data_IF_550604702079
#
_entry.id   IF_550604702079
#
_cell.length_a   1.000
_cell.length_b   1.000
_cell.length_c   1.000
_cell.angle_alpha   90.00
_cell.angle_beta   90.00
_cell.angle_gamma   90.00
#
_symmetry.space_group_name_H-M   'P 1'
#
loop_
_entity.id
_entity.type
_entity.pdbx_description
1 polymer ?
#
# COMPACT_ATOMS: atom_id res chain seq x y z
N UNK A 1 -17.11 -42.82 -20.73
CA UNK A 1 -18.12 -42.20 -20.33
C UNK A 1 -17.75 -40.76 -21.00
N UNK A 2 -18.64 -39.82 -20.85
CA UNK A 2 -18.18 -38.88 -21.68
C UNK A 2 -18.25 -37.09 -20.05
N UNK A 3 -16.95 -36.97 -20.32
CA UNK A 3 -16.76 -35.53 -19.43
C UNK A 3 -17.75 -34.77 -20.27
N UNK A 4 -18.87 -34.74 -19.49
CA UNK A 4 -19.49 -33.48 -19.92
C UNK A 4 -19.16 -31.90 -19.14
N UNK A 5 -17.96 -31.48 -19.79
CA UNK A 5 -17.78 -30.19 -19.37
C UNK A 5 -18.46 -28.90 -18.77
N UNK A 6 -18.91 -28.48 -18.16
CA UNK A 6 -19.86 -28.22 -17.41
C UNK A 6 -19.43 -26.74 -17.49
N UNK A 7 -19.90 -25.68 -17.87
CA UNK A 7 -20.03 -24.18 -18.03
C UNK A 7 -20.52 -23.74 -17.01
N UNK A 8 -19.57 -23.61 -15.62
CA UNK A 8 -20.10 -22.81 -14.14
C UNK A 8 -20.75 -21.58 -14.35
N UNK A 9 -20.74 -20.92 -15.14
CA UNK A 9 -21.50 -19.98 -15.74
C UNK A 9 -22.85 -19.90 -16.46
N UNK A 10 -23.55 -20.66 -16.89
CA UNK A 10 -24.77 -21.10 -17.41
C UNK A 10 -25.64 -20.53 -16.41
N UNK A 11 -26.22 -20.02 -15.15
CA UNK A 11 -26.72 -19.46 -14.51
C UNK A 11 -26.16 -18.33 -13.73
N UNK A 12 -24.90 -18.27 -13.44
CA UNK A 12 -24.39 -17.28 -12.70
C UNK A 12 -23.29 -16.33 -13.87
N UNK A 13 -23.28 -14.85 -13.51
CA UNK A 13 -22.50 -14.19 -14.59
C UNK A 13 -21.00 -14.43 -14.06
N UNK A 14 -20.41 -14.64 -15.25
CA UNK A 14 -19.29 -15.02 -15.26
C UNK A 14 -17.99 -13.91 -14.68
N UNK A 15 -16.97 -14.00 -14.17
CA UNK A 15 -16.48 -12.76 -13.84
C UNK A 15 -15.77 -12.09 -14.74
N UNK A 16 -15.06 -12.99 -15.97
CA UNK A 16 -14.71 -12.72 -17.40
C UNK A 16 -15.34 -12.60 -18.18
N UNK A 17 -16.21 -10.87 -18.95
CA UNK A 17 -16.86 -11.27 -19.53
C UNK A 17 -16.14 -10.40 -21.30
N UNK A 18 -16.48 -11.62 -22.01
CA UNK A 18 -15.43 -10.88 -23.66
C UNK A 18 -16.33 -10.30 -24.24
N UNK A 19 -17.70 -10.27 -24.04
CA UNK A 19 -18.12 -9.10 -24.88
C UNK A 19 -17.74 -7.61 -24.17
N UNK A 20 -17.57 -6.91 -23.16
CA UNK A 20 -16.76 -6.14 -22.19
C UNK A 20 -15.70 -6.01 -23.05
N UNK A 21 -14.85 -7.30 -22.54
CA UNK A 21 -13.60 -7.31 -23.45
C UNK A 21 -13.31 -6.48 -24.56
N UNK A 22 -14.44 -6.94 -25.74
CA UNK A 22 -14.07 -6.64 -26.93
C UNK A 22 -14.78 -5.31 -27.04
N UNK A 23 -15.78 -4.39 -26.28
CA UNK A 23 -16.67 -3.00 -26.25
C UNK A 23 -15.31 -2.50 -26.07
N UNK A 24 -14.98 -2.51 -24.56
CA UNK A 24 -13.97 -1.54 -24.17
C UNK A 24 -12.81 -1.41 -25.11
N UNK A 25 -12.08 -2.76 -25.83
CA UNK A 25 -11.06 -2.43 -26.51
C UNK A 25 -11.50 -1.86 -28.14
N UNK A 26 -12.59 -2.05 -28.49
CA UNK A 26 -13.33 -1.57 -30.26
C UNK A 26 -13.69 0.04 -29.71
N UNK A 27 -13.83 0.31 -28.64
CA UNK A 27 -14.03 1.87 -28.16
C UNK A 27 -12.78 2.55 -27.31
N UNK A 28 -11.66 1.96 -27.26
CA UNK A 28 -10.94 2.63 -26.73
C UNK A 28 -10.59 3.96 -26.66
N UNK A 29 -10.76 4.65 -27.37
CA UNK A 29 -10.60 6.02 -27.56
C UNK A 29 -11.78 6.82 -26.94
N UNK A 30 -12.91 5.77 -26.54
CA UNK A 30 -14.11 6.52 -25.94
C UNK A 30 -14.04 6.24 -24.86
N UNK A 31 -13.32 5.44 -23.96
CA UNK A 31 -13.15 4.69 -22.69
C UNK A 31 -12.02 5.47 -22.22
N UNK A 32 -10.63 5.67 -22.53
CA UNK A 32 -9.31 5.71 -22.10
C UNK A 32 -8.48 5.03 -21.60
N UNK A 33 -8.99 3.30 -21.65
CA UNK A 33 -8.29 2.32 -21.32
C UNK A 33 -9.02 0.69 -21.84
N UNK A 34 -7.84 0.08 -21.65
CA UNK A 34 -8.64 -1.13 -22.53
C UNK A 34 -8.31 -2.46 -21.20
N UNK A 35 -8.85 -3.30 -22.01
CA UNK A 35 -9.55 -4.54 -21.16
C UNK A 35 -8.94 -5.86 -21.88
N UNK A 36 -8.31 -6.73 -20.39
CA UNK A 36 -7.81 -8.13 -20.85
C UNK A 36 -8.32 -9.72 -20.12
N UNK A 37 -8.26 -10.54 -20.53
CA UNK A 37 -8.91 -11.77 -19.79
C UNK A 37 -7.37 -11.98 -18.62
N UNK A 38 -7.56 -12.76 -17.72
CA UNK A 38 -6.85 -13.25 -17.00
C UNK A 38 -6.69 -14.58 -15.84
N UNK A 39 -5.89 -15.58 -16.28
CA UNK A 39 -5.73 -16.86 -16.35
C UNK A 39 -6.46 -17.22 -15.17
N UNK A 40 -5.70 -16.41 -13.89
CA UNK A 40 -6.65 -16.11 -12.31
C UNK A 40 -8.02 -16.44 -12.24
N UNK A 41 -8.63 -15.50 -13.30
CA UNK A 41 -10.49 -15.25 -12.92
C UNK A 41 -10.90 -16.50 -13.80
N UNK A 42 -10.54 -17.34 -14.69
CA UNK A 42 -10.89 -18.44 -15.40
C UNK A 42 -11.61 -19.50 -14.57
N UNK A 43 -13.25 -19.09 -15.16
CA UNK A 43 -13.87 -20.39 -14.64
C UNK A 43 -14.78 -20.05 -13.30
N UNK A 44 -14.63 -18.66 -12.81
CA UNK A 44 -14.95 -17.77 -11.51
C UNK A 44 -16.10 -17.12 -12.13
N UNK A 45 -16.80 -16.97 -11.14
CA UNK A 45 -18.41 -15.78 -10.81
C UNK A 45 -18.09 -14.66 -10.50
N UNK A 46 -18.99 -13.98 -11.15
CA UNK A 46 -18.69 -12.62 -10.58
C UNK A 46 -18.93 -12.34 -9.12
N UNK A 47 -20.06 -12.65 -8.40
CA UNK A 47 -20.32 -12.86 -6.87
C UNK A 47 -18.87 -13.08 -6.33
N UNK A 48 -18.35 -14.13 -6.86
CA UNK A 48 -16.72 -14.90 -6.63
C UNK A 48 -15.65 -13.66 -5.99
N UNK A 49 -15.54 -13.26 -7.35
CA UNK A 49 -14.71 -12.02 -7.71
C UNK A 49 -15.12 -10.78 -6.57
N UNK A 50 -16.68 -10.09 -6.55
CA UNK A 50 -16.72 -9.17 -5.63
C UNK A 50 -16.38 -10.21 -3.90
N UNK A 51 -17.34 -11.17 -3.46
CA UNK A 51 -16.79 -11.41 -2.48
C UNK A 51 -15.21 -11.52 -2.01
N UNK A 52 -14.60 -12.43 -2.60
CA UNK A 52 -12.88 -12.56 -2.41
C UNK A 52 -12.00 -11.90 -3.13
N UNK A 53 -12.18 -11.20 -4.06
CA UNK A 53 -11.08 -9.93 -4.42
C UNK A 53 -11.40 -8.41 -3.88
N UNK A 54 -12.64 -8.32 -3.80
CA UNK A 54 -13.39 -6.60 -3.17
C UNK A 54 -12.71 -6.33 -1.49
N UNK A 55 -13.62 -7.32 -0.89
CA UNK A 55 -12.53 -7.81 0.52
C UNK A 55 -13.10 -6.31 1.77
N UNK A 56 -13.56 -5.03 1.15
CA UNK A 56 -13.20 -4.04 2.45
C UNK A 56 -14.88 -3.94 2.36
N UNK A 57 -15.32 -4.20 3.84
CA UNK A 57 -16.35 -2.97 4.36
C UNK A 57 -16.56 -1.82 4.88
N UNK A 58 -17.81 -1.70 3.73
CA UNK A 58 -18.18 0.13 3.80
C UNK A 58 -17.93 0.41 5.39
N UNK A 59 -17.23 2.04 5.14
CA UNK A 59 -17.08 2.33 6.70
C UNK A 59 -18.60 2.98 7.25
N UNK A 60 -18.40 3.08 8.65
CA UNK A 60 -19.56 3.80 9.08
C UNK A 60 -19.58 5.70 9.24
N UNK A 61 -20.48 5.95 9.14
CA UNK A 61 -20.57 7.44 8.66
C UNK A 61 -19.62 8.02 9.58
N UNK A 62 -19.95 7.90 11.62
CA UNK A 62 -18.70 8.39 12.58
C UNK A 62 -17.19 8.31 11.86
N UNK A 63 -16.82 6.99 10.93
CA UNK A 63 -15.39 6.93 10.27
C UNK A 63 -15.39 8.04 9.32
N UNK A 64 -16.32 8.08 7.94
CA UNK A 64 -16.12 8.96 7.52
C UNK A 64 -16.46 10.26 7.53
N UNK A 65 -16.80 10.67 8.91
CA UNK A 65 -16.79 12.42 9.81
C UNK A 65 -15.89 12.11 10.71
N UNK A 66 -14.09 11.62 10.26
CA UNK A 66 -13.16 11.66 11.25
C UNK A 66 -12.86 13.03 10.20
N UNK A 67 -12.39 14.43 11.29
CA UNK A 67 -11.41 15.08 11.19
C UNK A 67 -10.57 15.36 9.82
N UNK A 68 -10.21 16.13 8.91
CA UNK A 68 -9.02 15.81 8.38
C UNK A 68 -8.00 16.55 8.57
N UNK A 69 -7.05 15.91 8.15
CA UNK A 69 -5.55 16.50 8.37
C UNK A 69 -5.78 18.16 7.94
N UNK A 70 -5.56 18.98 8.53
CA UNK A 70 -5.71 20.33 8.16
C UNK A 70 -4.25 20.37 7.04
N UNK A 71 -3.96 20.35 5.93
CA UNK A 71 -2.50 20.93 5.42
C UNK A 71 -2.96 22.75 5.14
N UNK A 72 -1.63 23.36 4.90
CA UNK A 72 -1.34 24.63 4.34
C UNK A 72 -0.70 24.05 2.75
N UNK A 73 -1.03 23.81 1.47
CA UNK A 73 -1.09 23.46 0.55
C UNK A 73 -0.35 24.48 -0.60
N UNK A 74 0.98 24.76 -0.76
CA UNK A 74 1.50 25.27 -1.74
C UNK A 74 1.20 24.27 -3.20
N UNK A 75 0.07 25.03 -3.74
CA UNK A 75 -0.24 24.41 -5.71
C UNK A 75 0.44 24.51 -6.35
N UNK A 76 1.80 25.62 -6.41
CA UNK A 76 2.34 25.92 -7.18
C UNK A 76 4.03 24.95 -7.14
N UNK A 77 4.41 24.70 -5.86
CA UNK A 77 5.29 23.33 -5.70
C UNK A 77 4.90 21.90 -6.13
N UNK A 78 3.22 21.76 -6.22
CA UNK A 78 3.19 19.92 -6.35
C UNK A 78 3.32 20.22 -8.46
N UNK A 79 4.68 18.87 -8.77
CA UNK A 79 4.57 18.79 -10.18
C UNK A 79 3.50 17.85 -10.75
N UNK A 80 3.33 18.15 -11.93
CA UNK A 80 2.27 17.58 -12.75
C UNK A 80 2.06 15.91 -12.86
N UNK A 81 3.60 15.12 -12.60
CA UNK A 81 3.40 13.98 -12.21
C UNK A 81 4.61 13.46 -10.93
N UNK A 82 3.93 12.28 -10.13
CA UNK A 82 4.99 12.00 -9.08
C UNK A 82 5.11 10.66 -8.91
N UNK A 83 5.78 9.69 -8.64
CA UNK A 83 5.76 8.11 -8.57
C UNK A 83 6.76 8.32 -7.17
N UNK A 84 5.83 7.62 -5.77
CA UNK A 84 6.83 7.33 -4.35
C UNK A 84 7.86 6.16 -5.05
N UNK A 85 7.91 5.40 -5.87
CA UNK A 85 8.67 4.47 -6.24
C UNK A 85 9.59 4.73 -6.80
N UNK A 86 9.72 5.95 -7.50
CA UNK A 86 10.71 6.71 -8.08
C UNK A 86 11.59 7.24 -7.07
N UNK A 87 11.08 8.32 -6.16
CA UNK A 87 11.30 9.38 -5.21
C UNK A 87 11.89 8.37 -3.79
N UNK A 88 11.46 7.30 -3.57
CA UNK A 88 11.83 6.34 -2.26
C UNK A 88 11.99 4.52 -3.14
N UNK A 89 13.46 4.67 -4.43
CA UNK A 89 13.82 3.40 -4.90
C UNK A 89 14.10 2.62 -3.78
N UNK A 90 13.10 1.15 -4.02
CA UNK A 90 13.43 0.32 -2.82
C UNK A 90 12.75 0.16 -1.84
N UNK A 91 11.98 1.55 -1.14
CA UNK A 91 11.21 1.99 0.06
C UNK A 91 9.32 1.86 -0.26
N UNK A 92 9.28 1.34 -1.63
CA UNK A 92 8.37 1.13 -1.96
C UNK A 92 7.77 -0.24 -1.81
N UNK A 93 6.71 -1.00 -1.90
CA UNK A 93 6.90 -2.63 -1.63
C UNK A 93 5.88 -2.14 -3.45
N UNK A 94 6.46 -3.64 -4.26
CA UNK A 94 5.28 -3.53 -5.19
C UNK A 94 4.19 -4.30 -4.69
N UNK A 95 3.09 -4.31 -5.86
CA UNK A 95 1.80 -4.64 -5.95
C UNK A 95 1.59 -6.66 -5.40
N UNK A 96 1.21 -7.36 -4.52
CA UNK A 96 1.38 -8.50 -4.02
C UNK A 96 -0.19 -9.04 -4.34
N UNK A 97 -0.21 -10.50 -4.40
CA UNK A 97 -1.37 -11.38 -4.75
C UNK A 97 -2.55 -11.48 -3.15
N UNK A 98 -3.35 -11.11 -3.39
CA UNK A 98 -4.28 -11.39 -1.79
C UNK A 98 -4.75 -12.76 -1.77
N UNK A 99 -4.77 -13.74 -3.10
CA UNK A 99 -5.47 -14.73 -3.97
C UNK A 99 -7.15 -14.86 -3.67
N UNK A 100 -7.34 -15.62 -3.39
CA UNK A 100 -9.05 -16.40 -3.45
C UNK A 100 -9.28 -15.93 -1.96
N UNK A 101 -8.97 -14.90 -0.86
CA UNK A 101 -9.40 -13.98 0.35
C UNK A 101 -9.40 -12.74 0.07
N UNK A 102 -11.02 -12.24 0.75
CA UNK A 102 -11.29 -11.15 0.88
C UNK A 102 -10.63 -9.93 1.29
N UNK A 103 -9.40 -9.74 1.42
CA UNK A 103 -8.26 -9.17 2.42
C UNK A 103 -7.65 -7.96 2.07
N UNK A 104 -8.14 -7.33 0.98
CA UNK A 104 -7.83 -5.88 0.53
C UNK A 104 -7.82 -5.22 1.62
N UNK A 105 -8.52 -5.03 2.38
CA UNK A 105 -8.68 -4.28 4.02
C UNK A 105 -7.22 -4.54 4.22
N UNK A 106 -6.60 -5.62 4.74
CA UNK A 106 -5.17 -6.24 4.88
C UNK A 106 -3.94 -5.77 3.85
N UNK A 107 -4.08 -6.04 2.83
CA UNK A 107 -2.97 -5.80 1.99
C UNK A 107 -2.74 -4.26 2.14
N UNK A 108 -3.92 -3.55 1.43
CA UNK A 108 -3.67 -1.94 1.15
C UNK A 108 -3.37 -1.12 3.21
N UNK A 109 -3.71 -1.70 4.35
CA UNK A 109 -2.89 -1.30 5.77
C UNK A 109 -1.40 -1.60 5.53
N UNK A 110 -1.35 -3.22 5.50
CA UNK A 110 -0.13 -3.28 6.17
C UNK A 110 1.00 -2.71 4.54
N UNK A 111 0.22 -3.01 3.09
CA UNK A 111 1.43 -2.00 2.29
C UNK A 111 1.72 -1.01 2.74
N UNK A 112 0.69 0.01 3.12
CA UNK A 112 0.94 1.70 3.12
C UNK A 112 2.15 1.80 4.63
N UNK A 113 1.45 0.86 5.57
CA UNK A 113 2.00 0.51 7.19
C UNK A 113 3.67 0.28 6.71
N UNK A 114 4.29 -0.69 6.12
CA UNK A 114 5.16 -1.03 5.86
C UNK A 114 5.83 -0.13 4.80
N UNK A 115 5.41 0.73 3.95
CA UNK A 115 6.20 1.46 2.98
C UNK A 115 6.66 2.54 3.44
N UNK A 116 5.48 3.35 4.65
CA UNK A 116 5.73 4.30 5.86
C UNK A 116 7.06 4.28 6.56
N UNK A 117 7.00 2.77 6.84
CA UNK A 117 8.07 2.64 7.96
C UNK A 117 9.22 2.48 7.41
N UNK A 118 9.95 1.99 6.15
CA UNK A 118 10.60 1.85 5.30
C UNK A 118 11.06 3.25 4.75
N UNK A 119 10.31 3.89 4.42
CA UNK A 119 10.72 5.59 4.09
C UNK A 119 11.13 6.44 5.16
N UNK A 120 10.05 6.24 6.73
CA UNK A 120 10.71 7.02 7.89
C UNK A 120 11.54 6.27 8.40
N UNK A 121 12.36 5.64 8.36
CA UNK A 121 13.31 5.02 8.36
C UNK A 121 15.00 4.80 7.75
N UNK A 122 14.34 5.66 6.26
CA UNK A 122 15.29 5.99 5.77
C UNK A 122 16.14 4.05 5.71
N UNK A 123 15.35 3.25 4.77
CA UNK A 123 15.68 1.96 4.96
C UNK A 123 16.57 0.83 6.37
N UNK A 124 16.50 1.94 7.22
CA UNK A 124 16.45 1.04 8.32
C UNK A 124 16.08 -0.40 8.41
N UNK A 125 14.93 0.04 8.56
CA UNK A 125 13.62 -1.35 7.89
C UNK A 125 13.60 -1.20 6.66
N UNK A 126 13.72 -2.39 6.17
CA UNK A 126 13.61 -2.83 4.50
C UNK A 126 12.67 -4.02 4.00
N UNK A 127 11.70 -4.75 5.97
CA UNK A 127 11.05 -5.57 5.20
C UNK A 127 9.75 -5.78 5.47
N UNK A 128 8.95 -6.07 4.37
CA UNK A 128 7.57 -6.31 4.69
C UNK A 128 7.24 -6.04 6.35
N UNK A 129 5.94 -6.17 6.71
CA UNK A 129 5.22 -5.97 7.73
C UNK A 129 4.22 -7.60 7.58
N UNK A 130 3.45 -8.13 7.93
CA UNK A 130 2.90 -9.36 7.65
C UNK A 130 1.49 -9.01 7.60
N UNK A 131 1.43 -9.54 6.42
CA UNK A 131 -0.12 -9.84 5.95
C UNK A 131 -1.18 -10.86 7.13
N UNK A 132 -0.47 -12.08 6.63
CA UNK A 132 -1.08 -12.68 7.80
C UNK A 132 -1.46 -12.62 9.86
N UNK A 133 -0.10 -12.13 10.04
CA UNK A 133 -1.06 -11.65 11.60
C UNK A 133 -1.72 -10.31 11.08
N UNK A 134 -1.89 -9.21 10.60
CA UNK A 134 -3.05 -8.88 10.75
C UNK A 134 -4.52 -9.58 10.35
N UNK A 135 -4.29 -10.24 9.50
CA UNK A 135 -5.37 -10.99 9.48
C UNK A 135 -5.89 -12.23 10.03
N UNK A 136 -5.11 -12.92 10.51
CA UNK A 136 -5.49 -13.69 12.12
C UNK A 136 -5.85 -13.41 13.20
N UNK A 137 -5.19 -12.00 13.20
CA UNK A 137 -5.35 -11.50 14.74
C UNK A 137 -6.13 -10.13 15.11
N UNK A 138 -6.34 -9.80 13.69
CA UNK A 138 -7.19 -8.75 14.14
C UNK A 138 -8.60 -9.04 13.71
N UNK A 139 -9.07 -9.83 14.58
CA UNK A 139 -10.60 -10.68 14.91
C UNK A 139 -11.51 -10.21 15.03
N UNK A 140 -11.48 -8.81 15.87
CA UNK A 140 -12.68 -8.88 16.64
C UNK A 140 -13.65 -7.56 15.66
N UNK A 141 -15.11 -8.10 15.23
CA UNK A 141 -15.59 -7.06 14.28
C UNK A 141 -15.25 -7.07 13.43
N UNK A 142 -14.39 -7.85 12.52
CA UNK A 142 -13.67 -8.10 11.37
C UNK A 142 -13.79 -9.64 10.73
N UNK A 143 -14.13 -9.89 9.44
CA UNK A 143 -14.42 -11.37 8.77
C UNK A 143 -13.44 -11.71 8.11
N UNK A 144 -12.26 -11.87 8.33
CA UNK A 144 -11.49 -11.92 7.59
C UNK A 144 -11.23 -12.08 6.31
N UNK A 145 -11.56 -13.15 5.13
CA UNK A 145 -11.35 -13.44 3.84
C UNK A 145 -12.64 -12.62 3.76
N UNK A 146 -13.55 -12.84 4.61
CA UNK A 146 -15.11 -12.15 3.77
C UNK A 146 -14.82 -10.70 4.56
N UNK A 147 -14.12 -9.88 4.49
CA UNK A 147 -13.72 -8.36 4.57
C UNK A 147 -13.85 -8.28 5.97
N UNK A 148 -13.22 -6.76 6.05
CA UNK A 148 -13.00 -5.68 6.60
C UNK A 148 -13.05 -4.13 7.12
N UNK A 149 -13.11 -3.60 7.42
CA UNK A 149 -12.77 -2.18 8.22
C UNK A 149 -11.62 -1.61 8.48
N UNK A 150 -11.03 -0.66 7.60
CA UNK A 150 -9.87 -0.09 7.98
C UNK A 150 -9.46 0.81 9.13
N UNK A 151 -10.63 1.52 9.83
CA UNK A 151 -10.50 1.69 11.27
C UNK A 151 -10.24 0.79 12.28
N UNK A 152 -10.14 -0.29 11.77
CA UNK A 152 -10.40 -1.28 12.81
C UNK A 152 -8.85 -1.57 12.68
N UNK A 153 -8.39 -2.11 11.76
CA UNK A 153 -7.17 -2.63 11.20
C UNK A 153 -6.04 -1.42 11.76
N UNK A 154 -6.04 -0.01 11.30
CA UNK A 154 -5.47 0.83 11.97
C UNK A 154 -5.27 1.13 13.32
N UNK A 155 -6.62 1.05 14.39
CA UNK A 155 -6.73 0.67 15.35
C UNK A 155 -5.90 -0.73 16.11
N UNK A 156 -5.70 -1.57 15.36
CA UNK A 156 -5.10 -2.38 15.98
C UNK A 156 -3.62 -2.56 15.61
N UNK A 157 -3.08 -2.26 14.29
CA UNK A 157 -1.59 -1.99 14.41
C UNK A 157 -0.93 -0.49 15.30
N UNK A 158 -1.89 0.27 15.67
CA UNK A 158 -1.40 1.58 16.56
C UNK A 158 -1.52 0.67 17.68
N UNK A 159 -2.47 -0.48 18.52
CA UNK A 159 -2.52 -0.84 19.77
C UNK A 159 -1.33 -1.83 20.14
N UNK A 160 -1.40 -2.72 18.99
CA UNK A 160 -0.80 -3.88 19.21
C UNK A 160 0.69 -4.51 17.97
N UNK A 161 0.82 -3.78 16.91
CA UNK A 161 1.75 -3.60 16.04
C UNK A 161 1.59 -4.78 15.11
N UNK A 162 2.83 -4.98 14.46
CA UNK A 162 3.03 -6.07 13.69
C UNK A 162 4.34 -6.83 13.51
N UNK A 163 4.55 -8.07 13.42
CA UNK A 163 5.60 -8.55 13.08
C UNK A 163 6.24 -8.59 11.67
N UNK A 164 7.27 -8.66 11.20
CA UNK A 164 7.17 -8.55 9.52
C UNK A 164 7.27 -9.74 8.85
N UNK A 165 6.84 -9.87 7.77
CA UNK A 165 6.64 -11.16 6.91
C UNK A 165 6.88 -12.39 7.08
N UNK A 166 8.23 -12.42 7.40
CA UNK A 166 8.90 -13.58 7.37
C UNK A 166 8.97 -14.47 8.70
N UNK A 167 8.35 -13.53 9.79
CA UNK A 167 7.62 -14.09 11.08
C UNK A 167 6.50 -14.55 11.24
N UNK A 168 5.71 -14.20 10.50
CA UNK A 168 4.43 -15.10 9.71
C UNK A 168 3.75 -15.08 8.76
N UNK A 169 4.07 -15.15 7.58
CA UNK A 169 4.41 -15.60 6.22
C UNK A 169 2.56 -15.76 6.17
N UNK A 170 2.04 -15.27 4.68
CA UNK A 170 0.82 -15.18 4.10
C UNK A 170 0.78 -17.02 3.98
N UNK A 171 -0.56 -17.17 4.15
CA UNK A 171 -1.19 -18.41 3.99
C UNK A 171 -2.73 -18.59 3.11
N UNK A 172 -2.78 -17.01 3.36
CA UNK A 172 -4.27 -16.87 2.60
C UNK A 172 -5.80 -17.39 3.74
N UNK A 173 -5.48 -17.88 4.60
CA UNK A 173 -6.62 -18.50 5.38
C UNK A 173 -6.53 -17.60 6.59
N UNK A 174 -8.28 -17.52 7.41
CA UNK A 174 -8.45 -16.99 8.50
C UNK A 174 -8.02 -18.29 9.82
N UNK A 175 -6.93 -18.62 9.91
CA UNK A 175 -5.67 -19.51 10.52
C UNK A 175 -6.16 -18.69 12.21
N UNK A 176 -6.50 -19.57 13.49
CA UNK A 176 -6.02 -19.07 14.61
C UNK A 176 -5.01 -18.36 14.85
N UNK A 177 -5.33 -16.88 15.34
CA UNK A 177 -4.18 -16.30 15.40
C UNK A 177 -3.19 -16.44 16.42
N UNK A 178 -1.42 -17.04 15.79
CA UNK A 178 -0.61 -17.75 16.84
C UNK A 178 0.55 -16.73 17.48
N UNK A 179 -0.19 -15.30 17.11
CA UNK A 179 0.80 -14.63 17.98
C UNK A 179 0.19 -13.58 18.88
N UNK A 180 0.15 -13.72 20.40
CA UNK A 180 -0.35 -13.56 21.46
C UNK A 180 -0.64 -11.56 21.17
N UNK A 181 -1.67 -11.44 21.75
CA UNK A 181 -1.95 -9.60 21.79
C UNK A 181 -1.55 -9.45 23.08
N UNK A 182 -0.32 -8.44 22.98
CA UNK A 182 0.49 -8.13 23.77
C UNK A 182 0.59 -6.20 23.64
N UNK A 183 0.42 -6.03 24.86
CA UNK A 183 -0.11 -4.10 24.52
C UNK A 183 1.69 -3.51 24.88
N UNK A 184 2.07 -4.05 26.16
CA UNK A 184 3.50 -3.89 26.43
C UNK A 184 4.65 -4.78 25.35
N UNK A 185 4.34 -5.47 25.10
CA UNK A 185 5.06 -6.71 24.59
C UNK A 185 6.09 -5.35 23.74
N UNK A 186 7.40 -5.56 23.15
CA UNK A 186 8.28 -5.16 21.89
C UNK A 186 8.52 -6.06 21.22
N UNK A 187 8.51 -7.15 21.36
CA UNK A 187 8.36 -8.15 20.60
C UNK A 187 7.73 -9.76 20.56
N UNK A 188 7.70 -10.46 19.56
CA UNK A 188 6.87 -11.98 19.57
C UNK A 188 7.87 -13.38 18.87
N UNK A 189 7.14 -13.86 19.72
CA UNK A 189 7.60 -15.21 18.93
C UNK A 189 7.23 -15.52 17.39
N UNK A 190 8.20 -15.76 16.30
CA UNK A 190 7.92 -16.19 15.23
C UNK A 190 7.42 -17.56 14.71
N UNK A 191 6.14 -17.63 13.72
CA UNK A 191 5.03 -18.58 13.87
C UNK A 191 5.99 -19.25 12.33
N UNK A 192 7.18 -18.61 12.00
CA UNK A 192 7.87 -19.53 10.85
C UNK A 192 8.87 -20.45 11.39
N UNK A 193 9.15 -20.18 12.87
CA UNK A 193 10.45 -21.06 13.55
C UNK A 193 9.89 -21.92 14.37
N UNK A 194 9.67 -23.40 14.08
CA UNK A 194 9.13 -24.42 14.64
C UNK A 194 10.00 -24.54 16.34
N UNK A 195 11.31 -24.24 16.35
CA UNK A 195 11.88 -24.03 17.64
C UNK A 195 11.14 -22.69 18.68
N UNK A 196 10.20 -22.17 18.42
CA UNK A 196 9.91 -21.11 18.69
C UNK A 196 11.17 -20.23 19.65
N UNK A 197 12.13 -20.47 19.14
CA UNK A 197 13.10 -19.50 19.39
C UNK A 197 13.41 -17.71 18.86
N UNK A 198 13.25 -17.73 18.22
CA UNK A 198 13.35 -16.36 17.16
C UNK A 198 12.43 -15.26 17.46
N UNK A 199 12.81 -14.46 18.06
CA UNK A 199 11.30 -13.07 18.00
C UNK A 199 12.03 -11.96 17.48
N UNK A 200 10.59 -10.87 16.83
CA UNK A 200 11.07 -10.25 16.24
C UNK A 200 10.39 -9.24 16.68
N UNK A 201 10.80 -7.73 16.47
CA UNK A 201 9.53 -6.32 17.24
C UNK A 201 8.55 -6.12 16.49
N UNK A 202 7.63 -5.83 17.26
CA UNK A 202 6.45 -5.67 16.92
C UNK A 202 6.22 -3.87 16.31
N UNK A 203 6.25 -3.88 15.39
CA UNK A 203 6.04 -2.40 14.32
C UNK A 203 4.36 -2.32 14.59
N UNK A 204 4.71 -1.06 15.44
CA UNK A 204 3.58 0.40 15.75
C UNK A 204 3.57 1.13 14.64
N UNK A 205 2.02 1.53 14.69
CA UNK A 205 2.00 3.15 13.97
C UNK A 205 1.24 3.69 14.66
N UNK A 206 0.87 4.91 14.23
CA UNK A 206 0.44 6.44 14.83
C UNK A 206 -0.99 6.27 15.03
N UNK A 207 -1.60 7.52 15.31
CA UNK A 207 -3.12 7.50 14.87
C UNK A 207 -2.77 7.73 13.08
N UNK A 208 -4.21 7.10 12.55
CA UNK A 208 -4.35 7.40 11.16
C UNK A 208 -5.24 8.66 11.28
N UNK A 209 -5.49 9.27 10.17
CA UNK A 209 -6.18 10.51 9.81
C UNK A 209 -6.52 10.57 8.42
N UNK A 210 -7.96 10.89 8.06
CA UNK A 210 -8.68 10.88 7.06
C UNK A 210 -7.09 12.06 5.77
N UNK A 211 -6.92 12.06 4.55
CA UNK A 211 -6.61 13.36 3.79
C UNK A 211 -7.68 13.38 2.86
N UNK A 212 -7.90 14.88 2.46
CA UNK A 212 -9.06 15.25 0.97
C UNK A 212 -8.57 16.19 0.90
N UNK A 213 -9.64 16.55 -0.47
CA UNK A 213 -8.85 17.25 -1.71
C UNK A 213 -7.90 16.42 -2.21
N UNK A 214 -8.07 16.66 -3.90
CA UNK A 214 -7.16 16.33 -5.06
C UNK A 214 -5.65 16.67 -4.30
N UNK A 215 -5.72 17.93 -4.12
CA UNK A 215 -4.26 18.57 -3.84
C UNK A 215 -3.65 18.21 -2.57
N UNK A 216 -4.69 17.66 -1.66
CA UNK A 216 -3.92 17.33 0.22
C UNK A 216 -3.50 15.90 -0.22
N UNK A 217 -4.09 14.81 -1.07
CA UNK A 217 -3.52 13.75 -1.40
C UNK A 217 -2.43 13.48 -1.68
N UNK A 218 -1.93 14.61 -3.17
CA UNK A 218 -0.77 15.07 -3.36
C UNK A 218 0.55 15.06 -2.77
N UNK A 219 -0.14 16.24 -1.66
CA UNK A 219 0.61 16.83 -0.64
C UNK A 219 1.43 15.61 0.49
N UNK A 220 0.39 14.55 0.20
CA UNK A 220 0.17 14.11 1.39
C UNK A 220 1.35 12.74 0.91
N UNK A 221 1.30 12.37 -0.44
CA UNK A 221 1.86 11.07 -0.65
C UNK A 221 3.28 11.80 -1.43
N UNK A 222 3.75 12.96 -1.66
CA UNK A 222 4.99 13.65 -1.61
C UNK A 222 5.70 13.67 -0.28
N UNK A 223 4.98 14.19 1.02
CA UNK A 223 5.71 14.34 1.82
C UNK A 223 6.06 13.05 2.71
N UNK A 224 5.24 12.03 2.47
CA UNK A 224 5.06 11.03 3.63
C UNK A 224 5.06 9.77 2.99
N UNK A 225 5.05 9.68 1.69
CA UNK A 225 4.75 8.46 1.10
C UNK A 225 3.49 7.65 0.59
N UNK A 226 3.23 6.81 0.04
CA UNK A 226 1.88 6.32 -0.10
C UNK A 226 0.72 6.03 0.69
N UNK A 227 -0.90 6.23 0.18
CA UNK A 227 -2.12 6.79 0.90
C UNK A 227 -2.49 5.46 0.66
N UNK A 228 -3.40 4.55 1.71
CA UNK A 228 -4.32 4.03 1.59
C UNK A 228 -5.94 4.37 0.87
N UNK A 229 -6.64 4.02 -0.03
CA UNK A 229 -7.95 5.08 -0.16
C UNK A 229 -8.98 3.39 -0.60
N UNK A 230 -9.96 4.02 -0.16
CA UNK A 230 -10.85 3.12 -0.56
C UNK A 230 -11.97 3.59 -1.62
N UNK A 231 -12.01 2.67 -2.97
CA UNK A 231 -12.87 2.62 -4.06
C UNK A 231 -14.27 1.81 -4.61
N UNK A 232 -14.92 2.43 -4.94
CA UNK A 232 -16.38 0.84 -5.30
C UNK A 232 -15.51 0.26 -6.95
N UNK A 233 -15.97 -0.38 -6.71
CA UNK A 233 -15.36 -1.69 -7.93
C UNK A 233 -16.54 -1.85 -8.84
N UNK A 234 -16.41 -1.78 -9.75
CA UNK A 234 -17.96 -2.33 -10.66
C UNK A 234 -17.29 -3.81 -11.98
N UNK A 235 -17.80 -4.47 -12.54
CA UNK A 235 -17.29 -5.39 -13.22
C UNK A 235 -16.71 -5.60 -13.84
N UNK A 236 -16.34 -4.42 -14.91
CA UNK A 236 -15.72 -4.12 -16.03
C UNK A 236 -13.76 -4.51 -15.29
N UNK A 237 -13.73 -3.80 -14.45
CA UNK A 237 -12.50 -3.06 -13.85
C UNK A 237 -12.09 -4.51 -13.44
N UNK A 238 -12.34 -5.81 -12.94
CA UNK A 238 -11.79 -7.30 -13.36
C UNK A 238 -10.92 -7.03 -14.27
N UNK A 239 -11.64 -6.73 -15.72
CA UNK A 239 -10.24 -6.90 -16.54
C UNK A 239 -9.75 -6.03 -17.41
N UNK A 240 -9.51 -4.89 -16.07
CA UNK A 240 -8.99 -3.66 -16.54
C UNK A 240 -6.74 -4.23 -17.11
N UNK A 241 -6.63 -3.85 -18.16
CA UNK A 241 -4.98 -4.16 -18.52
C UNK A 241 -4.43 -3.11 -18.72
N UNK A 242 -4.72 -1.60 -19.02
CA UNK A 242 -4.20 -0.77 -18.93
C UNK A 242 -5.20 0.80 -19.22
N UNK A 243 -4.57 2.06 -19.74
CA UNK A 243 -4.71 3.13 -19.64
C UNK A 243 -5.50 3.81 -18.45
N UNK A 244 -6.40 4.97 -18.34
CA UNK A 244 -6.55 5.50 -17.58
C UNK A 244 -8.08 5.17 -16.98
N UNK A 245 -8.52 4.48 -16.11
CA UNK A 245 -9.95 3.84 -15.92
C UNK A 245 -10.80 4.69 -15.47
N UNK A 246 -11.94 4.69 -15.92
CA UNK A 246 -13.41 5.12 -15.83
C UNK A 246 -14.40 4.11 -15.75
N UNK A 247 -15.13 4.36 -14.48
CA UNK A 247 -16.31 3.46 -13.86
C UNK A 247 -16.82 3.48 -15.25
N UNK A 248 -17.30 2.56 -15.32
CA UNK A 248 -18.83 1.99 -16.24
C UNK A 248 -20.05 2.52 -15.56
N UNK A 249 -20.70 3.44 -16.03
CA UNK A 249 -22.11 3.63 -15.21
C UNK A 249 -23.10 2.56 -15.07
N UNK A 250 -22.82 1.51 -15.47
CA UNK A 250 -24.24 0.68 -15.79
C UNK A 250 -25.12 0.39 -14.33
N UNK A 251 -26.24 0.99 -14.51
CA UNK A 251 -27.26 1.08 -12.91
C UNK A 251 -27.34 -0.96 -12.67
N UNK A 252 -27.60 -0.90 -11.84
CA UNK A 252 -28.19 -2.50 -10.92
C UNK A 252 -26.80 -3.32 -10.92
N UNK A 253 -25.60 -2.81 -11.68
CA UNK A 253 -24.41 -3.64 -11.52
C UNK A 253 -23.72 -3.77 -10.09
N UNK A 254 -23.82 -5.36 -10.04
CA UNK A 254 -22.95 -6.16 -8.59
C UNK A 254 -22.11 -5.43 -8.23
N UNK A 255 -22.01 -4.65 -6.97
CA UNK A 255 -20.39 -3.79 -7.33
C UNK A 255 -20.23 -3.66 -5.67
N UNK A 256 -19.25 -3.67 -5.03
CA UNK A 256 -18.48 -3.83 -3.72
C UNK A 256 -17.43 -2.55 -3.45
N UNK A 257 -17.10 -2.46 -2.27
CA UNK A 257 -15.70 -1.99 -2.07
C UNK A 257 -14.66 -2.39 -1.83
N UNK A 258 -13.30 -1.63 -2.45
CA UNK A 258 -12.11 -2.58 -2.69
C UNK A 258 -11.26 -1.30 -2.11
N UNK A 259 -10.03 -1.66 -1.53
CA UNK A 259 -8.99 -0.51 -0.97
C UNK A 259 -7.73 -0.63 -1.18
N UNK A 260 -7.39 0.39 -1.66
CA UNK A 260 -6.01 0.13 -2.60
C UNK A 260 -4.62 1.06 -2.21
N UNK A 261 -3.53 0.77 -2.36
CA UNK A 261 -2.66 1.83 -2.07
C UNK A 261 -2.09 3.54 -3.55
N UNK A 262 -2.38 4.26 -3.04
CA UNK A 262 -2.09 5.49 -3.97
C UNK A 262 -0.52 5.70 -3.73
N UNK A 263 0.26 5.40 -5.10
CA UNK A 263 1.36 5.58 -4.71
C UNK A 263 1.92 7.09 -5.64
N UNK A 264 0.99 7.62 -6.78
CA UNK A 264 1.86 8.89 -7.50
C UNK A 264 0.17 9.05 -8.11
N UNK A 265 1.50 10.14 -9.09
CA UNK A 265 -0.01 10.68 -9.85
C UNK A 265 0.50 11.18 -11.29
N UNK A 266 -0.29 11.08 -12.26
CA UNK A 266 0.03 12.21 -13.13
C UNK A 266 -1.11 12.90 -13.84
N UNK A 267 -0.36 13.08 -15.62
CA UNK A 267 -1.43 13.68 -16.48
C UNK A 267 -0.53 13.14 -18.43
N UNK A 268 -1.61 12.74 -18.78
CA UNK A 268 -1.77 12.19 -20.26
C UNK A 268 -2.52 13.04 -20.90
N UNK A 269 -2.09 12.96 -22.10
CA UNK A 269 -3.01 13.42 -23.79
C UNK A 269 -3.91 12.50 -24.18
N UNK A 270 -4.94 12.76 -23.74
CA UNK A 270 -6.11 11.77 -24.64
C UNK A 270 -6.42 12.58 -25.37
N UNK A 271 -7.06 12.30 -26.95
CA UNK A 271 -8.46 13.01 -27.82
C UNK A 271 -7.74 14.72 -27.47
N UNK A 272 -6.34 14.90 -27.37
CA UNK A 272 -6.21 16.00 -27.36
C UNK A 272 -6.40 16.88 -26.34
N UNK A 273 -6.58 16.43 -25.44
CA UNK A 273 -6.69 17.20 -23.96
C UNK A 273 -6.18 16.23 -22.94
N UNK A 274 -5.65 17.03 -21.35
CA UNK A 274 -4.48 16.46 -20.20
C UNK A 274 -5.71 15.78 -19.23
N UNK A 275 -5.91 14.62 -19.56
CA UNK A 275 -6.39 13.73 -18.52
C UNK A 275 -5.86 13.28 -17.20
N UNK A 276 -5.63 13.77 -16.04
CA UNK A 276 -5.30 13.45 -14.71
C UNK A 276 -5.42 12.10 -14.29
N UNK A 277 -4.67 11.59 -13.64
CA UNK A 277 -4.61 9.95 -12.89
C UNK A 277 -4.28 10.06 -11.73
N UNK A 278 -4.51 8.87 -11.11
CA UNK A 278 -3.64 8.10 -10.13
C UNK A 278 -3.53 6.98 -10.09
N UNK A 279 -1.93 6.86 -9.92
CA UNK A 279 -1.40 5.45 -10.08
C UNK A 279 -1.70 4.77 -8.68
N UNK A 280 -1.84 3.62 -8.71
CA UNK A 280 -2.45 2.93 -7.53
C UNK A 280 -1.97 1.60 -7.62
N UNK A 281 -1.38 0.81 -6.94
CA UNK A 281 -1.17 -0.40 -6.54
C UNK A 281 -2.54 -1.23 -6.25
N UNK A 282 -2.79 -2.29 -6.49
CA UNK A 282 -3.85 -3.42 -6.81
C UNK A 282 -3.19 -4.62 -5.23
N UNK A 283 -3.88 -5.27 -4.63
CA UNK A 283 -3.92 -6.56 -4.40
C UNK A 283 -3.80 -7.86 -5.00
N UNK A 284 -4.03 -7.93 -6.48
CA UNK A 284 -4.71 -9.08 -6.87
C UNK A 284 -3.30 -9.69 -7.99
N UNK A 285 -1.57 -9.39 -7.01
CA UNK A 285 -0.36 -9.51 -8.19
C UNK A 285 0.10 -8.84 -9.15
N UNK A 286 0.91 -9.18 -9.60
CA UNK A 286 2.01 -8.47 -10.30
C UNK A 286 1.68 -8.74 -11.75
N UNK A 287 1.13 -9.75 -11.89
CA UNK A 287 0.07 -10.04 -13.47
C UNK A 287 -0.85 -9.27 -14.22
N UNK A 288 -2.02 -8.81 -13.10
CA UNK A 288 -2.58 -8.61 -13.14
C UNK A 288 -2.53 -6.52 -13.92
N UNK A 289 -3.24 -5.62 -14.70
CA UNK A 289 -3.07 -4.76 -14.77
C UNK A 289 -2.04 -4.08 -15.32
N UNK A 290 -1.70 -2.66 -15.32
CA UNK A 290 0.10 -2.47 -15.24
C UNK A 290 1.34 -3.11 -14.61
N UNK A 291 1.41 -4.64 -14.38
CA UNK A 291 2.05 -4.96 -13.64
C UNK A 291 1.66 -4.41 -11.79
N UNK A 292 0.55 -4.81 -11.60
CA UNK A 292 -0.11 -4.84 -10.51
C UNK A 292 -0.54 -3.62 -10.08
N UNK A 293 0.00 -2.89 -11.05
CA UNK A 293 -0.78 -0.84 -10.73
C UNK A 293 -1.71 -0.60 -11.92
N UNK A 294 -2.98 0.10 -11.59
CA UNK A 294 -3.28 0.84 -12.41
C UNK A 294 -3.40 2.06 -12.17
N UNK A 295 -3.77 2.88 -13.36
CA UNK A 295 -4.13 4.13 -13.75
C UNK A 295 -5.38 4.78 -13.64
N UNK A 296 -6.15 5.99 -12.76
CA UNK A 296 -7.48 6.13 -12.57
C UNK A 296 -7.71 7.30 -12.87
N UNK A 297 -8.55 8.00 -12.78
CA UNK A 297 -8.88 9.63 -13.20
C UNK A 297 -8.78 10.12 -11.73
N UNK A 298 -8.61 11.42 -11.66
CA UNK A 298 -8.08 11.93 -10.51
C UNK A 298 -8.89 13.67 -11.14
N UNK A 299 -8.55 14.07 -9.64
CA UNK A 299 -9.91 15.26 -9.26
C UNK A 299 -11.30 15.28 -9.91
N UNK A 300 -11.88 13.74 -9.95
CA UNK A 300 -13.31 13.95 -10.56
C UNK A 300 -14.10 12.72 -9.55
N UNK A 301 -12.96 12.25 -8.64
CA UNK A 301 -13.30 11.36 -7.27
C UNK A 301 -14.20 9.84 -8.16
N UNK A 302 -13.17 9.88 -9.35
CA UNK A 302 -13.65 8.83 -9.95
C UNK A 302 -13.90 7.49 -9.30
N UNK A 303 -14.68 6.88 -9.18
CA UNK A 303 -15.25 5.24 -8.66
C UNK A 303 -14.92 5.71 -7.08
N UNK A 304 -15.39 6.48 -6.64
CA UNK A 304 -15.15 7.15 -5.11
C UNK A 304 -13.77 7.26 -4.39
N UNK A 305 -13.04 6.96 -5.58
CA UNK A 305 -11.47 6.73 -4.61
C UNK A 305 -10.88 7.83 -3.60
N UNK A 306 -11.49 8.93 -4.38
CA UNK A 306 -10.93 10.37 -3.14
C UNK A 306 -11.77 10.45 -1.57
N UNK A 307 -13.28 9.79 -1.62
CA UNK A 307 -13.92 9.62 -0.77
C UNK A 307 -13.38 9.63 0.49
N UNK A 308 -12.40 8.57 0.90
CA UNK A 308 -12.08 8.00 2.20
C UNK A 308 -10.81 7.54 2.02
N UNK A 309 -9.40 8.84 1.90
CA UNK A 309 -7.94 8.37 1.81
C UNK A 309 -7.67 8.32 3.47
N UNK A 310 -6.78 7.76 3.70
CA UNK A 310 -6.20 7.28 4.68
C UNK A 310 -4.40 7.53 5.06
N UNK A 311 -4.14 8.43 5.54
CA UNK A 311 -2.49 8.49 5.88
C UNK A 311 -2.53 8.29 7.66
N UNK A 312 -1.34 7.74 7.64
CA UNK A 312 -0.40 7.10 8.98
C UNK A 312 0.89 7.13 9.22
N UNK A 313 1.63 7.68 10.77
CA UNK A 313 2.93 7.62 10.88
C UNK A 313 3.76 6.64 10.84
N UNK A 314 4.48 6.02 11.12
CA UNK A 314 5.34 4.91 11.62
C UNK A 314 5.73 5.41 13.02
N UNK A 315 5.38 4.86 13.80
CA UNK A 315 5.81 4.83 15.45
C UNK A 315 7.28 4.19 16.23
N UNK A 316 7.83 6.02 15.52
CA UNK A 316 9.33 5.76 15.74
C UNK A 316 10.04 5.51 16.93
N UNK A 317 8.89 5.43 18.55
CA UNK A 317 9.20 5.27 19.37
C UNK A 317 9.83 4.14 20.23
N UNK A 318 10.49 3.72 19.57
CA UNK A 318 11.46 2.23 19.84
C UNK A 318 12.82 2.32 19.79
N UNK A 319 13.37 3.46 21.11
CA UNK A 319 15.00 3.26 21.35
C UNK A 319 15.16 4.48 22.25
N UNK A 320 14.72 5.89 22.19
CA UNK A 320 15.18 7.05 23.06
C UNK A 320 13.95 7.86 22.68
N UNK A 321 13.51 8.34 24.09
CA UNK A 321 12.47 9.28 24.24
C UNK A 321 13.02 10.41 23.51
N UNK A 322 12.14 11.67 22.42
CA UNK A 322 12.51 12.52 22.08
C UNK A 322 12.69 13.57 22.98
N UNK A 323 13.61 14.35 22.98
CA UNK A 323 14.03 15.65 23.53
C UNK A 323 12.70 16.52 23.24
N UNK A 324 12.94 17.28 24.25
CA UNK A 324 12.05 18.39 24.36
C UNK A 324 11.95 19.23 23.15
N UNK A 325 13.48 19.36 22.76
CA UNK A 325 13.48 20.41 21.35
C UNK A 325 13.16 19.46 20.13
N UNK A 326 13.35 18.24 20.46
CA UNK A 326 12.73 17.55 19.20
C UNK A 326 11.67 17.67 18.99
N UNK A 327 11.03 18.03 19.87
CA UNK A 327 9.15 17.94 20.12
C UNK A 327 8.87 19.30 19.63
N UNK A 328 9.65 20.09 19.84
CA UNK A 328 9.20 21.63 19.68
C UNK A 328 9.15 21.94 18.05
N UNK A 329 10.70 21.31 17.58
CA UNK A 329 11.03 21.74 16.34
C UNK A 329 9.74 20.59 15.09
N UNK A 330 9.21 19.38 15.69
CA UNK A 330 7.98 18.67 14.83
C UNK A 330 7.08 19.17 15.14
N UNK A 331 6.70 19.82 16.37
CA UNK A 331 5.49 20.96 16.16
C UNK A 331 5.55 22.13 15.49
N UNK A 332 6.76 22.42 15.24
CA UNK A 332 6.64 23.86 14.24
C UNK A 332 7.15 23.51 12.68
N UNK A 333 7.36 22.66 12.77
CA UNK A 333 7.61 21.93 11.09
C UNK A 333 9.02 21.70 10.65
N UNK A 334 10.01 21.85 11.40
CA UNK A 334 11.52 22.18 11.51
C UNK A 334 12.07 20.67 11.25
N UNK A 335 12.80 20.83 9.91
CA UNK A 335 13.07 19.66 9.34
C UNK A 335 14.28 19.62 10.04
N UNK A 336 14.60 18.63 11.21
CA UNK A 336 16.26 18.32 11.68
C UNK A 336 17.09 17.67 10.12
N UNK A 337 17.78 18.23 10.16
CA UNK A 337 19.46 17.98 9.32
C UNK A 337 19.70 16.61 10.01
N UNK A 338 19.20 15.27 9.93
CA UNK A 338 20.52 14.62 10.20
C UNK A 338 22.02 14.74 9.97
N UNK A 339 22.89 14.10 11.23
CA UNK A 339 24.12 14.66 11.59
C UNK A 339 24.70 12.99 10.24
N UNK A 340 25.27 13.55 9.41
CA UNK A 340 26.14 12.69 8.20
C UNK A 340 27.78 12.30 9.67
N UNK A 341 27.55 10.59 10.05
CA UNK A 341 28.23 10.28 10.60
C UNK A 341 29.23 9.71 9.50
N UNK A 342 30.74 10.34 8.96
CA UNK A 342 31.86 10.01 7.99
C UNK A 342 31.87 8.60 8.04
N UNK A 343 31.96 8.59 7.36
CA UNK A 343 32.73 6.60 7.14
C UNK A 343 34.01 6.68 6.62
N UNK A 344 34.96 6.52 7.68
CA UNK A 344 36.44 6.62 7.43
C UNK A 344 36.50 5.41 7.98
N UNK A 345 37.30 3.81 7.11
CA UNK A 345 37.90 3.20 7.60
C UNK A 345 39.43 3.37 8.14
N UNK A 346 39.96 2.72 9.10
CA UNK A 346 41.28 3.09 9.95
C UNK A 346 41.85 1.72 9.48
N UNK A 347 42.06 1.24 7.84
CA UNK A 347 43.35 0.48 7.57
C UNK A 347 43.21 0.42 6.29
N UNK A 348 44.32 1.44 5.82
CA UNK A 348 45.12 1.82 4.39
C UNK A 348 45.69 2.87 4.29
N UNK A 349 46.87 2.78 4.92
CA UNK A 349 48.02 3.31 4.26
C UNK A 349 48.59 2.88 3.72
N UNK A 350 49.47 3.89 2.52
CA UNK A 350 50.32 3.11 1.25
C UNK A 350 51.92 3.73 1.99
N UNK A 351 52.99 2.62 1.81
CA UNK A 351 54.03 2.62 2.09
C UNK A 351 54.77 3.43 0.55
N UNK A 352 55.16 4.91 1.04
CA UNK A 352 56.08 5.51 0.27
C UNK A 352 57.27 5.81 0.58
N UNK A 353 58.95 5.60 0.08
CA UNK A 353 59.66 5.81 0.53
C UNK A 353 60.03 7.63 -0.06
N UNK A 354 61.38 7.92 1.04
CA UNK A 354 62.00 9.05 0.37
C UNK A 354 63.23 8.95 1.29
N UNK A 355 64.48 9.65 0.55
CA UNK A 355 65.92 8.78 1.01
C UNK A 355 66.24 10.29 0.98
N UNK A 356 67.35 10.43 1.72
CA UNK A 356 68.05 11.70 2.19
C UNK A 356 67.60 13.11 2.40
N UNK A 357 68.47 14.09 3.53
CA UNK A 357 70.07 13.12 4.08
C UNK A 357 70.82 14.46 4.76
N UNK A 358 71.73 14.56 5.45
CA UNK A 358 72.18 14.80 6.86
C UNK A 358 72.69 16.70 7.11
N UNK A 359 72.36 16.73 8.25
CA UNK A 359 73.39 17.50 8.56
C UNK A 359 73.17 17.30 10.70
N UNK A 360 74.05 16.49 11.24
CA UNK A 360 75.06 17.39 12.16
C UNK A 360 75.38 18.08 13.12
N UNK A 361 75.47 17.90 13.93
CA UNK A 361 76.14 18.42 15.17
C UNK A 361 75.31 19.97 15.77
N UNK A 362 75.22 20.59 17.00
CA UNK A 362 76.24 19.85 18.04
C UNK A 362 75.23 20.41 19.38
N UNK A 363 75.59 20.27 20.38
CA UNK A 363 76.73 19.41 21.34
C UNK A 363 76.32 17.95 21.58
#
# INVERSE_FOLDING_TARGET
>A
MSDRMELLCEKDRCLVDPQTIEMVNREQRRFGWTASNYTMFWGRRLSEGIQYRLGTLHSRRKVLSMTPLKQIIDRDALPASFDSRTRWRGLVGPPKDQGWCGSSWVYSTVGVASDRWMIMTKGRMHESLSHQHLLSCNNRNQRGCAGGHLSRAWAFIKKFGLVPESCYPWTGDTTRCNVPKQKSGQDARCVADPQGVERRPLFRMGPVYRVVTEEGIMQEIMSNGPVQATMKVNPDFFMYSGGIYKCSALPGSESGFHSVRIVGWGQEQQGGRPVKYWTVANSWGQDWGEGGFFRIRRGVNECKIEDFVLGAWANLETSRKPTVQEVFLRAAGVRLAALEVSSQSPFDEPYESTTYSNLSNEI
#
